data_IF_845381503153
#
_entry.id   IF_845381503153
#
_cell.length_a   1.000
_cell.length_b   1.000
_cell.length_c   1.000
_cell.angle_alpha   90.00
_cell.angle_beta   90.00
_cell.angle_gamma   90.00
#
_symmetry.space_group_name_H-M   'P 1'
#
loop_
_entity.id
_entity.type
_entity.pdbx_description
1 polymer ?
#
# COMPACT_ATOMS: atom_id res chain seq x y z
N UNK A 1 -16.28 23.88 17.24
CA UNK A 1 -16.08 22.51 16.34
C UNK A 1 -14.65 22.27 16.27
N UNK A 2 -14.49 21.08 16.43
CA UNK A 2 -12.84 20.42 16.27
C UNK A 2 -13.22 19.86 15.11
N UNK A 3 -12.57 20.06 14.19
CA UNK A 3 -12.19 18.48 13.64
C UNK A 3 -11.35 17.33 13.92
N UNK A 4 -11.10 16.52 13.79
CA UNK A 4 -10.70 15.36 14.27
C UNK A 4 -10.16 14.45 12.79
N UNK A 5 -8.70 13.59 13.02
CA UNK A 5 -9.09 12.82 11.76
C UNK A 5 -8.47 11.36 12.80
N UNK A 6 -8.94 10.00 12.26
CA UNK A 6 -9.25 8.90 12.73
C UNK A 6 -8.09 8.55 11.57
N UNK A 7 -7.29 7.89 12.27
CA UNK A 7 -5.98 6.97 11.63
C UNK A 7 -5.72 5.90 12.37
N UNK A 8 -5.96 4.98 11.60
CA UNK A 8 -6.02 2.90 11.74
C UNK A 8 -4.23 2.88 11.32
N UNK A 9 -3.63 2.34 12.20
CA UNK A 9 -2.11 1.76 11.72
C UNK A 9 -2.42 0.15 12.02
N UNK A 10 -2.01 -0.09 10.28
CA UNK A 10 -2.54 -2.02 9.90
C UNK A 10 -1.31 -2.71 10.36
N UNK A 11 -1.13 -3.80 11.22
CA UNK A 11 0.12 -4.72 11.28
C UNK A 11 -0.45 -5.46 9.61
N UNK A 12 0.42 -5.66 8.91
CA UNK A 12 -0.04 -6.75 7.81
C UNK A 12 1.23 -7.60 7.71
N UNK A 13 1.16 -8.61 7.47
CA UNK A 13 2.59 -9.48 7.32
C UNK A 13 2.88 -10.07 5.57
N UNK A 14 3.41 -8.65 5.34
CA UNK A 14 3.20 -9.13 3.97
C UNK A 14 4.33 -9.91 3.64
N UNK A 15 4.10 -11.10 2.27
CA UNK A 15 4.46 -11.64 1.11
C UNK A 15 5.99 -11.44 0.60
N UNK A 16 7.01 -11.74 0.60
CA UNK A 16 8.16 -11.47 -0.06
C UNK A 16 7.65 -11.78 -1.81
N UNK A 17 7.38 -10.62 -2.63
CA UNK A 17 7.39 -11.31 -3.90
C UNK A 17 5.69 -11.73 -4.59
N UNK A 18 5.45 -11.98 -3.07
CA UNK A 18 3.72 -12.22 -3.53
C UNK A 18 2.60 -10.57 -2.90
N UNK A 19 3.04 -9.78 -4.67
CA UNK A 19 2.26 -9.22 -4.76
C UNK A 19 0.30 -8.94 -4.94
N UNK A 20 0.15 -9.53 -5.09
CA UNK A 20 -1.44 -10.11 -4.95
C UNK A 20 -2.17 -10.31 -4.11
N UNK A 21 -1.27 -11.57 -3.34
CA UNK A 21 -1.78 -11.53 -1.65
C UNK A 21 -1.55 -10.35 -0.71
N UNK A 22 -0.18 -9.53 -1.02
CA UNK A 22 0.00 -8.42 -0.20
C UNK A 22 -0.98 -7.63 -0.72
N UNK A 23 -1.82 -7.31 -1.69
CA UNK A 23 -2.66 -6.12 -1.82
C UNK A 23 -4.41 -6.60 -1.37
N UNK A 24 -4.03 -8.32 -1.77
CA UNK A 24 -5.05 -9.10 -1.10
C UNK A 24 -5.15 -8.22 1.00
N UNK A 25 -4.56 -8.80 1.32
CA UNK A 25 -4.07 -8.11 2.52
C UNK A 25 -4.80 -6.61 2.83
N UNK A 26 -3.92 -5.78 2.11
CA UNK A 26 -4.46 -4.20 2.22
C UNK A 26 -5.31 -4.19 2.38
N UNK A 27 -6.16 -4.58 1.30
CA UNK A 27 -7.65 -4.25 1.05
C UNK A 27 -8.55 -4.74 2.13
N UNK A 28 -8.09 -6.11 2.89
CA UNK A 28 -8.73 -6.61 4.11
C UNK A 28 -8.62 -5.25 5.28
N UNK A 29 -7.87 -5.08 5.53
CA UNK A 29 -6.73 -4.46 6.79
C UNK A 29 -7.64 -3.52 6.43
N UNK A 30 -7.61 -2.58 4.94
CA UNK A 30 -8.85 -1.22 4.90
C UNK A 30 -10.25 -1.53 5.24
N UNK A 31 -10.88 -2.49 4.75
CA UNK A 31 -12.16 -2.86 5.37
C UNK A 31 -12.65 -2.46 6.23
N UNK A 32 -11.80 -3.21 7.16
CA UNK A 32 -11.69 -3.15 8.53
C UNK A 32 -11.72 -2.05 9.50
N UNK A 33 -10.50 -1.11 9.09
CA UNK A 33 -10.53 -0.21 9.48
C UNK A 33 -11.82 1.28 9.18
N UNK A 34 -12.11 0.62 7.75
CA UNK A 34 -13.49 1.55 7.07
C UNK A 34 -14.63 1.26 7.93
N UNK A 35 -14.59 0.31 8.46
CA UNK A 35 -15.80 -0.30 9.69
C UNK A 35 -15.86 0.44 11.03
N UNK A 36 -14.36 0.71 11.53
CA UNK A 36 -14.33 1.57 12.92
C UNK A 36 -14.28 3.39 12.60
N UNK A 37 -14.34 3.56 11.45
CA UNK A 37 -14.66 5.10 11.06
C UNK A 37 -12.80 5.30 10.62
N UNK A 38 -12.24 4.49 10.69
CA UNK A 38 -10.97 5.34 10.12
C UNK A 38 -10.87 6.00 9.00
N UNK A 39 -10.50 7.45 8.59
CA UNK A 39 -10.15 8.06 7.44
C UNK A 39 -8.73 7.89 6.91
N UNK A 40 -7.82 7.50 7.54
CA UNK A 40 -6.67 6.99 6.96
C UNK A 40 -6.09 5.58 7.47
N UNK A 41 -5.58 4.62 6.68
CA UNK A 41 -4.87 3.74 7.04
C UNK A 41 -3.58 3.65 6.55
N UNK A 42 -2.83 3.67 7.60
CA UNK A 42 -0.75 3.29 7.56
C UNK A 42 -0.57 2.04 7.56
N UNK A 43 0.44 1.45 6.20
CA UNK A 43 0.56 0.91 6.22
C UNK A 43 2.37 0.58 7.00
N UNK A 44 2.22 -0.52 6.80
CA UNK A 44 4.18 -0.81 7.24
C UNK A 44 5.01 -0.51 5.90
N UNK A 45 6.25 -0.39 5.83
CA UNK A 45 6.91 0.38 4.97
C UNK A 45 7.09 -1.51 3.88
N UNK A 46 7.35 -1.30 2.86
CA UNK A 46 7.53 -2.19 1.37
C UNK A 46 6.48 -3.11 1.62
N UNK A 47 4.87 -2.76 1.99
CA UNK A 47 3.44 -3.31 2.51
C UNK A 47 3.27 -4.02 0.87
N UNK A 48 3.46 -3.32 -0.10
CA UNK A 48 3.16 -4.15 -1.49
C UNK A 48 3.88 -4.96 -2.16
N UNK A 49 5.12 -5.10 -1.51
CA UNK A 49 6.33 -5.99 -1.97
C UNK A 49 7.03 -6.95 -1.09
N UNK A 50 6.63 -6.85 0.21
CA UNK A 50 6.73 -7.81 0.91
C UNK A 50 8.60 -6.87 1.24
N UNK A 51 8.83 -6.87 2.86
CA UNK A 51 10.30 -6.81 3.22
C UNK A 51 11.26 -8.41 3.77
N UNK A 52 12.17 -8.04 3.29
CA UNK A 52 13.16 -7.41 2.16
C UNK A 52 12.65 -8.03 0.71
N UNK A 53 12.63 -7.21 -0.28
CA UNK A 53 12.59 -7.96 -1.42
C UNK A 53 13.97 -8.09 -2.32
N UNK A 54 15.09 -7.78 -1.43
CA UNK A 54 16.53 -8.08 -1.77
C UNK A 54 16.47 -8.16 -4.04
N UNK A 55 16.90 -8.58 -4.41
CA UNK A 55 17.40 -8.88 -5.77
C UNK A 55 15.77 -8.47 -6.85
N UNK A 56 14.87 -8.97 -6.18
CA UNK A 56 13.36 -8.39 -6.94
C UNK A 56 13.17 -6.81 -7.70
N UNK A 57 13.77 -5.96 -6.65
CA UNK A 57 13.60 -4.52 -7.11
C UNK A 57 14.72 -4.22 -7.95
N UNK A 58 15.07 -4.98 -8.96
CA UNK A 58 16.31 -5.01 -10.17
C UNK A 58 15.53 -5.32 -11.23
N UNK A 59 14.38 -6.16 -11.26
CA UNK A 59 13.79 -6.89 -12.15
C UNK A 59 12.91 -5.52 -12.51
N UNK A 60 12.63 -5.23 -14.03
CA UNK A 60 11.54 -4.52 -14.46
C UNK A 60 10.31 -4.68 -13.78
N UNK A 61 9.75 -6.41 -14.88
CA UNK A 61 8.70 -6.71 -14.52
C UNK A 61 7.97 -6.57 -12.73
N UNK A 62 9.24 -7.01 -11.74
CA UNK A 62 8.52 -6.88 -10.35
C UNK A 62 8.05 -5.06 -10.21
N UNK A 63 8.86 -4.48 -10.83
CA UNK A 63 8.50 -2.94 -10.11
C UNK A 63 7.48 -2.42 -10.87
N UNK A 64 7.16 -3.17 -12.11
CA UNK A 64 6.15 -3.12 -12.95
C UNK A 64 4.54 -3.34 -12.03
N UNK A 65 4.98 -4.88 -11.61
CA UNK A 65 3.46 -5.82 -10.95
C UNK A 65 3.49 -4.59 -9.42
N UNK A 66 4.67 -3.78 -9.12
CA UNK A 66 4.44 -3.02 -7.58
C UNK A 66 3.37 -1.90 -8.02
N UNK A 67 3.75 -1.09 -9.05
CA UNK A 67 3.20 -0.05 -9.83
C UNK A 67 1.99 -0.10 -10.25
N UNK A 68 1.21 -1.23 -10.98
CA UNK A 68 0.10 -1.85 -11.22
C UNK A 68 -0.67 -1.95 -9.94
N UNK A 69 0.00 -2.61 -9.28
CA UNK A 69 -0.88 -3.23 -7.63
C UNK A 69 -1.23 -1.58 -6.75
N UNK A 70 -0.23 -0.70 -6.64
CA UNK A 70 -0.38 0.12 -6.23
C UNK A 70 -1.77 1.17 -6.87
N UNK A 71 -1.70 1.51 -8.70
CA UNK A 71 -2.82 1.93 -9.29
C UNK A 71 -3.89 1.28 -8.93
N UNK A 72 -4.45 0.06 -8.82
CA UNK A 72 -5.19 -0.32 -8.31
C UNK A 72 -6.07 -0.61 -6.92
N UNK A 73 -5.22 0.06 -6.28
CA UNK A 73 -5.53 0.25 -4.37
C UNK A 73 -5.56 1.79 -4.75
N UNK A 74 -5.14 2.73 -5.45
CA UNK A 74 -5.60 4.24 -5.55
C UNK A 74 -6.64 3.72 -6.18
N UNK A 75 -7.37 3.79 -7.18
CA UNK A 75 -8.91 2.98 -7.40
C UNK A 75 -9.72 2.40 -6.56
N UNK A 76 -9.41 2.13 -5.62
CA UNK A 76 -10.40 1.43 -4.81
C UNK A 76 -11.09 2.86 -3.48
N UNK A 77 -9.84 3.72 -3.63
CA UNK A 77 -10.67 5.19 -2.96
C UNK A 77 -11.30 5.73 -3.14
N UNK A 78 -12.27 5.59 -5.02
CA UNK A 78 -12.96 6.22 -4.84
C UNK A 78 -14.17 5.88 -4.31
N UNK A 79 -14.40 4.78 -3.39
CA UNK A 79 -15.95 4.60 -2.94
C UNK A 79 -15.77 5.18 -1.74
N UNK A 80 -15.50 6.71 -1.80
CA UNK A 80 -15.43 7.34 -0.03
C UNK A 80 -14.62 7.12 0.96
N UNK A 81 -14.02 5.93 1.06
CA UNK A 81 -13.66 5.46 2.13
C UNK A 81 -12.47 5.90 2.47
N UNK A 82 -11.67 5.08 3.55
CA UNK A 82 -10.51 5.41 3.80
C UNK A 82 -9.26 5.49 2.52
N UNK A 83 -8.57 7.01 3.07
CA UNK A 83 -7.24 6.92 2.04
C UNK A 83 -6.38 6.02 2.78
N UNK A 84 -5.16 5.63 2.23
CA UNK A 84 -4.04 4.40 2.29
C UNK A 84 -2.78 5.13 2.22
N UNK A 85 -1.95 4.83 2.69
CA UNK A 85 -0.49 5.10 3.12
C UNK A 85 0.09 3.86 2.51
N UNK A 86 0.61 3.31 1.60
CA UNK A 86 1.01 2.35 1.46
C UNK A 86 3.00 2.65 1.18
N UNK A 87 3.63 1.04 1.34
CA UNK A 87 4.93 1.30 0.85
C UNK A 87 5.16 0.22 -0.08
N UNK A 88 6.13 0.69 -1.05
CA UNK A 88 6.26 0.13 -2.22
C UNK A 88 7.84 0.64 -3.05
N UNK A 89 8.58 -0.20 -3.87
CA UNK A 89 9.71 0.37 -4.08
C UNK A 89 8.41 0.81 -5.86
N UNK A 90 9.33 1.70 -5.59
CA UNK A 90 8.99 2.41 -6.65
C UNK A 90 9.98 3.34 -8.02
N UNK A 91 10.22 3.34 -9.16
CA UNK A 91 10.81 3.87 -10.25
C UNK A 91 10.58 5.18 -10.51
N UNK A 92 11.37 6.00 -9.95
CA UNK A 92 11.88 7.43 -10.84
C UNK A 92 12.41 7.25 -12.27
N UNK A 93 12.04 7.35 -12.95
CA UNK A 93 13.27 7.29 -14.40
C UNK A 93 13.60 5.97 -13.99
N UNK A 94 14.90 5.82 -14.38
CA UNK A 94 15.66 4.75 -13.99
C UNK A 94 15.98 4.31 -12.32
N UNK A 95 16.00 4.88 -11.91
CA UNK A 95 16.13 4.57 -10.43
C UNK A 95 14.95 3.94 -9.39
N UNK A 96 15.55 2.76 -9.04
CA UNK A 96 14.13 2.55 -7.80
C UNK A 96 14.43 3.22 -6.70
N UNK A 97 13.27 3.50 -5.89
CA UNK A 97 13.16 3.90 -4.51
C UNK A 97 12.53 3.57 -3.53
N UNK A 98 12.57 3.18 -2.89
CA UNK A 98 11.90 3.15 -1.23
C UNK A 98 10.74 3.55 -0.99
N UNK A 99 9.45 3.73 -1.65
CA UNK A 99 8.73 5.11 -1.32
C UNK A 99 7.14 4.59 -0.26
N UNK A 100 7.12 5.71 0.23
CA UNK A 100 5.30 5.83 0.90
C UNK A 100 4.68 6.63 -0.33
N UNK A 101 3.57 5.94 -0.57
CA UNK A 101 2.65 6.69 -1.47
C UNK A 101 1.24 6.63 -0.60
N UNK A 102 0.41 8.14 -0.56
CA UNK A 102 -0.54 8.15 0.05
C UNK A 102 -1.42 8.03 -1.41
N UNK A 103 -2.90 7.23 -1.54
CA UNK A 103 -3.87 6.81 -2.25
C UNK A 103 -5.01 7.45 -1.74
N UNK A 104 -5.69 8.25 -2.42
CA UNK A 104 -6.92 9.41 -1.96
C UNK A 104 -7.99 9.24 -2.98
#
# INVERSE_FOLDING_TARGET
>A
MTASLAIAIAQINPTVGDIKANAARIRAARAEAASQGADLVVFPGLSVAGYQPEDLVLKPAFLAACRDAVEDLARDTADGGPAMLVGAPWLEGERPFNAALLLE
#
